data_IF_244487723156
#
_entry.id   IF_244487723156
#
_cell.length_a   1.000
_cell.length_b   1.000
_cell.length_c   1.000
_cell.angle_alpha   90.00
_cell.angle_beta   90.00
_cell.angle_gamma   90.00
#
_symmetry.space_group_name_H-M   'P 1'
#
loop_
_entity.id
_entity.type
_entity.pdbx_description
1 polymer ?
#
# COMPACT_ATOMS: atom_id res chain seq x y z
N UNK A 1 -3.06 15.56 13.82
CA UNK A 1 -2.41 14.63 13.17
C UNK A 1 -3.22 13.11 13.55
N UNK A 2 -3.01 12.76 15.00
CA UNK A 2 -3.61 11.59 15.16
C UNK A 2 -4.98 11.15 15.08
N UNK A 3 -5.95 12.46 14.86
CA UNK A 3 -7.05 11.48 14.35
C UNK A 3 -7.40 10.76 13.21
N UNK A 4 -6.51 11.14 12.17
CA UNK A 4 -6.44 10.56 10.71
C UNK A 4 -6.22 9.38 10.84
N UNK A 5 -5.20 8.73 11.58
CA UNK A 5 -5.00 7.57 11.57
C UNK A 5 -5.97 6.71 12.65
N UNK A 6 -6.48 7.25 13.29
CA UNK A 6 -7.71 6.86 13.96
C UNK A 6 -8.92 6.06 13.06
N UNK A 7 -9.22 6.84 12.17
CA UNK A 7 -10.55 7.01 11.38
C UNK A 7 -9.90 5.66 10.28
N UNK A 8 -8.67 5.27 9.90
CA UNK A 8 -8.47 4.42 9.37
C UNK A 8 -8.42 3.02 9.68
N UNK A 9 -7.96 2.96 11.23
CA UNK A 9 -7.95 1.62 12.07
C UNK A 9 -9.41 1.63 12.24
N UNK A 10 -10.28 2.10 12.71
CA UNK A 10 -11.57 2.20 13.02
C UNK A 10 -12.39 1.38 11.50
N UNK A 11 -12.13 2.15 10.43
CA UNK A 11 -12.64 1.51 9.33
C UNK A 11 -11.90 0.41 9.16
N UNK A 12 -11.16 -0.11 9.25
CA UNK A 12 -10.31 -0.96 8.50
C UNK A 12 -10.93 -2.66 9.41
N UNK A 13 -10.93 -2.42 11.28
CA UNK A 13 -11.59 -3.75 11.91
C UNK A 13 -13.15 -3.31 12.04
N UNK A 14 -13.88 -2.51 11.71
CA UNK A 14 -15.35 -2.29 11.17
C UNK A 14 -15.62 -2.72 9.68
N UNK A 15 -14.86 -2.98 8.67
CA UNK A 15 -15.14 -3.57 7.56
C UNK A 15 -14.27 -5.22 7.91
N UNK A 16 -13.62 -5.87 8.64
CA UNK A 16 -13.03 -7.16 9.57
C UNK A 16 -14.49 -7.49 9.91
N UNK A 17 -15.30 -6.38 10.74
CA UNK A 17 -16.45 -7.29 11.59
C UNK A 17 -17.41 -7.34 10.89
N UNK A 18 -17.73 -6.81 9.70
CA UNK A 18 -18.62 -7.25 9.13
C UNK A 18 -19.17 -8.57 7.86
N UNK A 19 -17.75 -8.63 7.64
CA UNK A 19 -17.11 -9.80 6.95
C UNK A 19 -17.35 -11.21 8.28
N UNK A 20 -17.33 -11.60 9.41
CA UNK A 20 -17.24 -12.43 10.33
C UNK A 20 -19.23 -12.36 10.28
N UNK A 21 -19.64 -11.67 10.67
CA UNK A 21 -21.58 -11.83 10.78
C UNK A 21 -21.97 -12.42 9.95
N UNK A 22 -21.47 -12.47 8.63
CA UNK A 22 -22.48 -13.01 7.37
C UNK A 22 -22.29 -14.63 7.34
N UNK A 23 -21.72 -15.41 8.59
CA UNK A 23 -21.75 -16.94 8.47
C UNK A 23 -21.97 -17.91 9.65
N UNK A 24 -22.46 -17.24 10.61
CA UNK A 24 -22.16 -18.23 11.91
C UNK A 24 -23.47 -17.70 12.88
N UNK A 25 -24.70 -18.77 12.45
CA UNK A 25 -26.04 -18.56 13.38
C UNK A 25 -26.05 -19.85 14.17
N UNK A 26 -24.92 -20.93 14.19
CA UNK A 26 -24.91 -22.10 14.74
C UNK A 26 -23.87 -22.91 15.92
N UNK A 27 -23.83 -21.93 16.53
CA UNK A 27 -23.48 -22.61 17.78
C UNK A 27 -23.70 -22.21 19.12
N UNK A 28 -24.35 -22.12 20.33
CA UNK A 28 -24.00 -21.12 21.47
C UNK A 28 -23.37 -21.04 22.28
N UNK A 29 -22.93 -22.55 22.42
CA UNK A 29 -22.58 -23.92 23.74
C UNK A 29 -21.17 -23.33 23.59
N UNK A 30 -20.45 -23.79 21.90
CA UNK A 30 -18.93 -23.62 21.92
C UNK A 30 -18.75 -22.34 21.94
N UNK A 31 -19.57 -21.07 21.58
CA UNK A 31 -19.10 -19.57 22.06
C UNK A 31 -19.11 -19.47 23.21
N UNK A 32 -20.26 -19.72 24.51
CA UNK A 32 -19.69 -19.64 25.78
C UNK A 32 -18.53 -20.48 26.33
N UNK A 33 -18.08 -21.57 26.09
CA UNK A 33 -16.98 -22.31 26.35
C UNK A 33 -15.85 -21.47 25.90
N UNK A 34 -15.66 -20.82 24.62
CA UNK A 34 -14.69 -19.68 24.15
C UNK A 34 -14.19 -18.73 25.22
N UNK A 35 -15.87 -17.60 25.30
CA UNK A 35 -15.88 -16.93 26.19
C UNK A 35 -15.44 -16.72 27.64
N UNK A 36 -15.33 -18.15 28.16
CA UNK A 36 -14.76 -18.62 28.94
C UNK A 36 -13.01 -18.03 28.91
N UNK A 37 -12.79 -18.60 28.58
CA UNK A 37 -10.69 -18.51 28.07
C UNK A 37 -10.94 -16.87 27.88
N UNK A 38 -11.38 -16.31 27.24
CA UNK A 38 -11.44 -14.92 27.30
C UNK A 38 -11.53 -14.03 28.45
N UNK A 39 -12.44 -13.98 28.76
CA UNK A 39 -12.94 -13.66 30.35
C UNK A 39 -12.08 -13.96 30.95
N UNK A 40 -11.69 -15.47 31.36
CA UNK A 40 -9.97 -15.85 32.16
C UNK A 40 -8.89 -14.87 32.25
N UNK A 41 -8.81 -14.65 31.02
CA UNK A 41 -6.99 -13.98 30.38
C UNK A 41 -7.67 -12.42 30.48
N UNK A 42 -8.59 -12.21 30.38
CA UNK A 42 -9.19 -10.27 30.77
C UNK A 42 -8.68 -10.51 32.35
N UNK A 43 -9.17 -11.29 33.39
CA UNK A 43 -8.99 -11.06 34.76
C UNK A 43 -7.84 -11.46 35.20
N UNK A 44 -7.33 -12.48 34.67
CA UNK A 44 -5.67 -12.47 35.13
C UNK A 44 -4.83 -11.37 34.52
N UNK A 45 -4.84 -10.38 33.56
CA UNK A 45 -4.43 -9.78 33.35
C UNK A 45 -4.43 -8.31 33.61
N UNK A 46 -5.99 -8.10 34.31
CA UNK A 46 -6.74 -7.26 35.11
C UNK A 46 -6.10 -7.54 36.58
N UNK A 47 -5.59 -8.37 37.08
CA UNK A 47 -4.97 -8.88 38.35
C UNK A 47 -3.41 -8.55 38.15
N UNK A 48 -2.81 -8.47 37.29
CA UNK A 48 -1.37 -8.77 37.03
C UNK A 48 -1.44 -6.74 36.75
N UNK A 49 -2.73 -6.31 36.02
CA UNK A 49 -2.08 -4.68 36.37
C UNK A 49 -2.44 -4.06 37.81
N UNK A 50 -3.01 -4.63 38.57
CA UNK A 50 -3.28 -4.46 39.29
C UNK A 50 -1.81 -4.53 40.71
N UNK A 51 -1.80 -5.74 40.75
CA UNK A 51 -0.43 -6.40 41.17
C UNK A 51 0.83 -5.72 40.66
N UNK A 52 1.01 -4.92 39.27
CA UNK A 52 1.76 -4.40 38.86
C UNK A 52 1.72 -3.17 39.30
N UNK A 53 0.79 -2.60 40.48
CA UNK A 53 0.35 -1.11 40.80
C UNK A 53 0.39 0.04 39.84
N UNK A 54 -0.10 -0.88 38.58
CA UNK A 54 -0.42 0.26 37.41
C UNK A 54 -2.25 0.17 37.16
N UNK A 55 -2.85 -0.16 38.34
CA UNK A 55 -4.41 0.31 38.12
C UNK A 55 -4.34 0.85 39.77
N UNK A 56 -4.01 2.26 39.95
CA UNK A 56 -4.37 2.92 41.13
C UNK A 56 -5.78 3.17 41.49
N UNK A 57 -6.00 2.79 42.95
CA UNK A 57 -7.34 2.81 43.33
C UNK A 57 -8.16 4.30 42.93
N UNK A 58 -9.56 3.72 41.91
CA UNK A 58 -9.63 5.61 41.32
C UNK A 58 -10.37 6.30 42.28
N UNK A 59 -9.79 7.19 42.57
CA UNK A 59 -9.56 8.25 43.40
C UNK A 59 -11.19 9.51 42.98
N UNK A 60 -11.94 8.66 41.40
CA UNK A 60 -12.95 9.24 41.03
C UNK A 60 -13.47 8.27 40.12
N UNK A 61 -15.15 8.30 40.40
CA UNK A 61 -16.00 7.22 40.27
C UNK A 61 -16.52 7.25 38.34
N UNK A 62 -14.95 6.71 37.62
CA UNK A 62 -15.20 6.13 36.41
C UNK A 62 -14.33 5.65 35.77
N UNK A 63 -14.57 4.42 34.95
CA UNK A 63 -13.62 3.43 34.20
C UNK A 63 -12.71 4.77 33.32
N UNK A 64 -11.20 4.38 33.52
CA UNK A 64 -10.62 4.92 32.65
C UNK A 64 -10.45 4.83 31.27
N UNK A 65 -10.90 5.77 30.40
CA UNK A 65 -10.55 5.50 28.67
C UNK A 65 -9.43 4.17 28.03
N UNK A 66 -7.93 4.01 28.84
CA UNK A 66 -7.14 3.42 28.63
C UNK A 66 -8.03 1.65 29.03
N UNK A 67 -8.98 1.74 29.79
CA UNK A 67 -9.48 0.47 30.51
C UNK A 67 -10.52 0.02 29.13
N UNK A 68 -11.05 0.89 29.00
CA UNK A 68 -12.18 0.71 27.69
C UNK A 68 -11.53 -0.07 26.36
N UNK A 69 -10.89 1.13 26.38
CA UNK A 69 -9.45 0.46 24.50
C UNK A 69 -8.84 -0.81 24.77
N UNK A 70 -8.55 -1.60 26.31
CA UNK A 70 -7.96 -2.38 26.54
C UNK A 70 -8.88 -3.69 27.02
N UNK A 71 -10.24 -3.23 26.98
CA UNK A 71 -11.02 -4.23 26.78
C UNK A 71 -11.36 -4.68 25.16
N UNK A 72 -11.57 -3.69 24.57
CA UNK A 72 -11.88 -3.46 23.28
C UNK A 72 -10.90 -4.22 22.67
N UNK A 73 -9.77 -4.05 22.41
CA UNK A 73 -8.71 -4.72 21.85
C UNK A 73 -8.68 -6.12 22.38
N UNK A 74 -8.78 -6.76 23.66
CA UNK A 74 -8.79 -8.00 24.07
C UNK A 74 -10.39 -8.85 23.41
N UNK A 75 -11.22 -7.62 23.36
CA UNK A 75 -12.17 -8.55 22.61
C UNK A 75 -12.16 -8.69 21.12
N UNK A 76 -11.27 -8.12 20.93
CA UNK A 76 -11.23 -8.16 19.27
C UNK A 76 -9.50 -9.19 19.05
N UNK A 77 -8.95 -9.32 19.64
CA UNK A 77 -8.15 -10.28 19.80
C UNK A 77 -8.72 -11.85 20.02
N UNK A 78 -9.35 -11.71 21.12
CA UNK A 78 -9.87 -12.77 21.61
C UNK A 78 -10.93 -13.58 21.09
N UNK A 79 -11.99 -12.73 20.69
CA UNK A 79 -13.66 -12.80 20.24
C UNK A 79 -13.47 -13.01 18.98
N UNK A 80 -12.83 -12.01 18.04
CA UNK A 80 -13.12 -12.15 16.56
C UNK A 80 -12.69 -13.42 16.13
N UNK A 81 -11.65 -13.97 16.54
CA UNK A 81 -11.16 -15.38 16.21
C UNK A 81 -12.59 -16.67 16.24
N UNK A 82 -13.06 -16.34 17.19
CA UNK A 82 -14.17 -17.22 17.42
C UNK A 82 -15.25 -17.40 15.94
N UNK A 83 -15.43 -16.32 15.65
CA UNK A 83 -16.30 -16.78 14.51
C UNK A 83 -15.80 -16.82 13.05
N UNK A 84 -14.82 -17.26 13.00
CA UNK A 84 -14.06 -17.65 11.92
C UNK A 84 -13.78 -19.18 11.98
N UNK A 85 -14.80 -19.75 10.97
CA UNK A 85 -14.88 -21.21 11.47
C UNK A 85 -13.61 -21.90 10.88
N UNK A 86 -12.97 -22.77 12.10
CA UNK A 86 -11.66 -23.25 11.73
C UNK A 86 -11.92 -24.25 11.16
N UNK A 87 -11.53 -24.90 9.87
CA UNK A 87 -10.96 -26.06 9.85
C UNK A 87 -10.30 -27.07 10.37
N UNK A 88 -11.40 -28.18 10.96
CA UNK A 88 -11.02 -28.97 11.58
C UNK A 88 -9.22 -29.57 12.08
N UNK A 89 -8.53 -29.68 10.50
CA UNK A 89 -7.41 -29.70 10.43
C UNK A 89 -6.48 -29.22 9.58
N UNK A 90 -5.40 -27.96 9.63
CA UNK A 90 -4.98 -27.37 9.31
C UNK A 90 -3.85 -28.50 8.85
N UNK A 91 -4.28 -29.30 8.07
CA UNK A 91 -3.19 -30.26 7.03
C UNK A 91 -1.90 -29.39 6.96
N UNK A 92 -0.92 -29.81 7.74
CA UNK A 92 0.39 -29.26 7.44
C UNK A 92 0.97 -29.74 5.94
N UNK A 93 0.89 -28.81 5.24
CA UNK A 93 1.55 -29.47 3.67
C UNK A 93 2.81 -30.46 3.50
N UNK A 94 2.67 -30.95 2.33
CA UNK A 94 3.53 -32.05 2.41
C UNK A 94 4.93 -31.27 2.62
N UNK A 95 5.28 -30.45 1.76
CA UNK A 95 6.80 -30.10 1.58
C UNK A 95 7.01 -28.85 2.56
N UNK A 96 6.16 -29.22 4.38
CA UNK A 96 6.60 -28.50 5.56
C UNK A 96 7.27 -30.33 6.60
N UNK A 97 7.18 -31.35 5.94
CA UNK A 97 6.83 -32.60 6.78
C UNK A 97 8.40 -33.01 6.47
N UNK A 98 9.30 -32.29 6.03
CA UNK A 98 10.49 -32.62 5.50
C UNK A 98 11.55 -33.11 6.66
N UNK A 99 11.85 -32.30 7.88
CA UNK A 99 12.60 -32.67 8.97
C UNK A 99 11.83 -32.48 10.35
N UNK A 100 11.60 -33.46 10.83
CA UNK A 100 11.11 -33.85 12.12
C UNK A 100 12.13 -32.81 13.44
N UNK A 101 11.08 -32.45 13.94
CA UNK A 101 12.41 -32.26 15.49
C UNK A 101 12.41 -33.34 16.09
N UNK A 102 13.43 -32.67 17.01
CA UNK A 102 14.14 -33.93 18.14
C UNK A 102 13.14 -34.70 18.62
N UNK A 103 12.85 -35.14 19.31
CA UNK A 103 11.63 -35.87 20.17
C UNK A 103 11.59 -34.93 21.14
N UNK A 104 12.96 -34.84 22.48
CA UNK A 104 12.78 -33.94 22.99
C UNK A 104 11.95 -32.67 23.14
N UNK A 105 12.58 -31.96 22.02
CA UNK A 105 12.03 -30.72 21.48
C UNK A 105 10.01 -30.98 21.08
N UNK A 106 9.79 -31.71 20.26
CA UNK A 106 8.90 -31.72 19.82
C UNK A 106 7.91 -32.12 21.51
N UNK A 107 8.29 -33.33 22.14
CA UNK A 107 7.33 -33.27 23.37
C UNK A 107 7.31 -32.15 24.01
N UNK A 108 8.21 -31.34 24.52
CA UNK A 108 7.72 -30.12 25.13
C UNK A 108 6.98 -28.96 24.33
N UNK A 109 7.34 -28.74 22.90
CA UNK A 109 5.83 -28.06 21.62
C UNK A 109 4.60 -28.82 22.07
N UNK A 110 4.33 -30.18 22.26
CA UNK A 110 3.21 -30.37 22.38
C UNK A 110 2.47 -30.64 24.12
N UNK A 111 2.99 -30.28 24.74
CA UNK A 111 2.62 -30.26 25.99
C UNK A 111 2.72 -28.76 26.12
N UNK A 112 3.27 -27.89 25.43
CA UNK A 112 2.55 -26.07 25.15
C UNK A 112 1.26 -26.20 24.92
N UNK A 113 0.88 -27.31 24.20
CA UNK A 113 -0.97 -26.89 23.42
C UNK A 113 -0.29 -27.38 22.11
N UNK A 114 0.69 -27.33 21.40
CA UNK A 114 0.56 -27.23 19.55
C UNK A 114 0.65 -28.72 19.08
N UNK A 115 -0.35 -28.66 17.59
CA UNK A 115 -0.15 -29.96 17.42
C UNK A 115 0.40 -30.64 16.83
N UNK A 116 0.46 -32.14 16.97
CA UNK A 116 1.58 -32.98 16.53
C UNK A 116 1.98 -32.67 15.03
N UNK A 117 0.99 -32.66 13.96
CA UNK A 117 1.13 -32.29 12.90
C UNK A 117 2.43 -31.22 12.72
N UNK A 118 2.63 -30.61 13.50
CA UNK A 118 3.62 -29.32 13.19
C UNK A 118 4.99 -29.66 13.69
N UNK A 119 5.13 -30.93 14.38
CA UNK A 119 6.42 -31.00 15.22
C UNK A 119 7.39 -31.40 13.66
N UNK A 120 7.56 -30.70 12.72
CA UNK A 120 8.74 -30.90 11.80
C UNK A 120 9.21 -29.27 11.61
N UNK A 121 10.51 -28.56 11.66
CA UNK A 121 11.29 -27.53 11.82
C UNK A 121 10.87 -26.71 10.38
N UNK A 122 10.16 -26.85 9.36
CA UNK A 122 9.85 -26.22 8.50
C UNK A 122 8.28 -25.40 9.19
N UNK A 123 7.75 -26.41 9.69
CA UNK A 123 6.05 -26.16 10.14
C UNK A 123 6.17 -25.34 11.66
N UNK A 124 7.34 -25.71 13.00
CA UNK A 124 7.33 -24.51 13.44
C UNK A 124 7.85 -23.44 12.79
N UNK A 125 8.50 -23.18 12.60
CA UNK A 125 9.07 -21.21 12.10
C UNK A 125 7.66 -20.64 11.46
N UNK A 126 7.52 -21.49 10.16
CA UNK A 126 5.97 -20.66 9.40
C UNK A 126 5.08 -20.52 10.26
N UNK A 127 4.30 -22.14 11.28
CA UNK A 127 3.16 -21.97 12.07
C UNK A 127 3.40 -21.64 13.34
N UNK A 128 4.55 -21.28 14.07
CA UNK A 128 4.91 -21.07 15.60
C UNK A 128 5.44 -20.18 15.47
N UNK A 129 6.82 -19.84 15.32
CA UNK A 129 7.79 -18.96 15.78
C UNK A 129 7.08 -17.61 14.97
N UNK A 130 7.34 -18.08 13.86
CA UNK A 130 6.65 -16.30 13.04
C UNK A 130 5.08 -16.05 13.24
N UNK A 131 3.91 -16.74 13.04
CA UNK A 131 3.07 -15.94 14.15
C UNK A 131 2.95 -15.29 16.06
N UNK A 132 4.12 -16.34 16.69
CA UNK A 132 3.90 -16.31 17.70
C UNK A 132 5.19 -14.73 17.69
N UNK A 133 6.06 -14.56 16.86
CA UNK A 133 6.52 -13.05 16.98
C UNK A 133 5.61 -11.65 16.45
N UNK A 134 4.62 -11.94 15.37
CA UNK A 134 3.81 -11.34 15.17
C UNK A 134 3.00 -10.72 16.19
N UNK A 135 2.02 -11.87 16.91
CA UNK A 135 1.32 -11.62 18.40
C UNK A 135 1.81 -10.72 19.09
N UNK A 136 2.96 -11.31 19.96
CA UNK A 136 4.16 -10.82 20.32
C UNK A 136 4.39 -9.18 20.20
N UNK A 137 4.84 -8.51 18.96
CA UNK A 137 5.16 -7.42 17.96
C UNK A 137 3.94 -6.65 18.45
N UNK A 138 2.58 -7.56 18.30
CA UNK A 138 1.29 -6.83 17.58
C UNK A 138 0.65 -6.21 18.97
N UNK A 139 1.05 -6.82 20.10
CA UNK A 139 0.73 -6.44 21.72
C UNK A 139 1.68 -5.46 21.81
N UNK A 140 2.77 -5.54 21.81
CA UNK A 140 3.58 -4.83 21.85
C UNK A 140 3.86 -3.59 21.46
N UNK A 141 3.68 -3.50 20.48
CA UNK A 141 3.16 -2.23 19.56
C UNK A 141 2.07 -1.52 20.04
N UNK A 142 1.26 -2.34 20.64
CA UNK A 142 -0.19 -1.54 20.97
C UNK A 142 0.19 -0.95 22.80
N UNK A 143 0.50 -1.97 23.75
CA UNK A 143 1.01 -1.47 24.76
C UNK A 143 1.73 -0.27 25.14
N UNK A 144 2.92 -0.08 23.93
CA UNK A 144 3.63 0.85 23.82
C UNK A 144 2.98 2.47 23.04
N UNK A 145 2.02 2.14 22.53
CA UNK A 145 0.72 3.03 21.23
C UNK A 145 0.15 3.56 22.74
N UNK A 146 -0.92 2.85 23.03
CA UNK A 146 -1.65 3.19 24.11
C UNK A 146 -0.96 4.06 25.24
N UNK A 147 0.23 4.04 25.55
CA UNK A 147 1.04 4.70 26.61
C UNK A 147 -0.03 4.44 28.03
N UNK A 148 -0.16 3.17 28.18
CA UNK A 148 -0.88 2.26 29.40
C UNK A 148 -0.19 2.25 30.71
N UNK A 149 1.01 2.27 30.51
CA UNK A 149 2.45 2.09 31.05
C UNK A 149 3.51 3.47 31.26
N UNK A 150 3.05 4.81 30.85
CA UNK A 150 4.00 6.00 30.34
C UNK A 150 5.05 5.97 31.43
N UNK A 151 4.88 5.40 32.87
CA UNK A 151 5.77 5.37 33.90
C UNK A 151 6.23 3.95 34.51
N UNK A 152 6.35 2.87 33.78
CA UNK A 152 6.66 2.06 33.62
C UNK A 152 8.01 1.69 32.54
N UNK A 153 8.94 1.20 33.09
CA UNK A 153 10.24 1.07 31.78
C UNK A 153 9.33 0.11 30.36
N UNK A 154 10.23 0.25 29.60
CA UNK A 154 9.80 -0.07 28.60
C UNK A 154 10.32 -1.88 28.10
N UNK A 155 10.74 -2.21 29.60
CA UNK A 155 10.74 -3.88 29.63
C UNK A 155 9.61 -4.61 30.01
N UNK A 156 8.78 -3.54 30.42
CA UNK A 156 7.66 -4.56 31.40
C UNK A 156 6.38 -4.77 30.27
N UNK A 157 6.77 -3.67 29.70
CA UNK A 157 5.42 -3.52 27.94
C UNK A 157 5.81 -5.52 27.38
N UNK A 158 7.30 -5.17 27.13
CA UNK A 158 7.76 -6.51 26.61
C UNK A 158 7.47 -7.88 27.04
N UNK A 159 8.00 -7.44 28.81
CA UNK A 159 7.42 -8.76 29.31
C UNK A 159 5.74 -9.21 29.28
N UNK A 160 5.13 -8.62 29.37
CA UNK A 160 3.58 -8.51 29.65
C UNK A 160 3.22 -8.68 27.90
N UNK A 161 3.43 -8.22 27.14
CA UNK A 161 3.60 -8.90 25.64
C UNK A 161 3.60 -10.23 25.45
N UNK A 162 4.49 -10.50 25.97
CA UNK A 162 5.36 -11.84 26.03
C UNK A 162 4.45 -12.93 26.67
N UNK A 163 4.07 -12.75 28.16
CA UNK A 163 2.79 -13.68 28.63
C UNK A 163 1.67 -13.21 27.85
N UNK A 164 1.39 -12.29 27.02
CA UNK A 164 0.13 -12.63 26.86
C UNK A 164 -0.20 -13.43 25.00
N UNK A 165 0.88 -13.19 24.69
CA UNK A 165 1.15 -14.26 23.37
C UNK A 165 1.82 -15.46 23.96
N UNK A 166 2.15 -16.01 24.80
CA UNK A 166 2.49 -17.24 25.24
C UNK A 166 1.10 -17.68 25.98
N UNK A 167 0.70 -17.24 26.60
CA UNK A 167 -0.84 -17.61 27.02
C UNK A 167 -1.80 -17.89 26.03
N UNK A 168 -2.11 -17.45 25.24
CA UNK A 168 -2.51 -17.78 23.92
C UNK A 168 -2.34 -19.18 23.42
N UNK A 169 -1.47 -19.72 23.70
CA UNK A 169 -1.18 -21.39 23.20
C UNK A 169 -1.68 -21.92 24.15
N UNK A 170 -1.66 -22.39 25.06
CA UNK A 170 -2.40 -24.01 26.29
C UNK A 170 -3.72 -23.25 25.78
N UNK A 171 -4.31 -22.09 25.63
CA UNK A 171 -5.80 -21.81 25.61
C UNK A 171 -6.20 -22.41 24.29
N UNK A 172 -5.91 -22.90 23.35
CA UNK A 172 -5.71 -23.06 21.95
C UNK A 172 -5.85 -21.98 20.93
N UNK A 173 -6.02 -20.51 21.54
CA UNK A 173 -6.22 -19.10 20.93
C UNK A 173 -5.04 -19.25 19.69
N UNK A 174 -3.46 -19.33 20.21
CA UNK A 174 -2.76 -19.01 19.67
C UNK A 174 -2.87 -19.77 17.86
N UNK A 175 -3.16 -21.29 17.79
CA UNK A 175 -3.43 -21.52 16.47
C UNK A 175 -4.95 -20.73 15.61
N UNK A 176 -5.54 -20.75 16.59
CA UNK A 176 -6.65 -19.65 15.65
C UNK A 176 -6.72 -18.78 15.74
N UNK A 177 -5.69 -17.44 15.86
CA UNK A 177 -4.97 -16.57 15.45
C UNK A 177 -4.01 -16.66 14.66
N UNK A 178 -3.02 -17.42 14.38
CA UNK A 178 -2.18 -18.14 13.31
C UNK A 178 -3.18 -18.38 11.99
N UNK A 179 -4.32 -19.04 12.17
CA UNK A 179 -5.18 -19.02 10.75
C UNK A 179 -5.71 -17.77 10.23
N UNK A 180 -6.59 -17.07 11.38
CA UNK A 180 -6.62 -15.70 11.05
C UNK A 180 -5.97 -14.86 10.35
N UNK A 181 -4.81 -14.36 10.80
CA UNK A 181 -3.24 -13.61 10.16
C UNK A 181 -3.00 -14.35 9.00
N UNK A 182 -2.99 -15.90 8.10
CA UNK A 182 -2.74 -16.46 7.40
C UNK A 182 -4.07 -16.41 6.38
N UNK A 183 -5.20 -16.56 6.70
CA UNK A 183 -6.35 -16.16 6.24
C UNK A 183 -6.47 -14.89 5.61
N UNK A 184 -6.47 -13.83 6.63
CA UNK A 184 -6.14 -12.07 6.21
C UNK A 184 -4.95 -11.83 5.24
N UNK A 185 -3.98 -12.63 5.45
CA UNK A 185 -2.63 -12.02 4.65
C UNK A 185 -2.90 -12.71 3.24
N UNK A 186 -3.86 -13.71 3.17
CA UNK A 186 -3.90 -14.02 1.92
C UNK A 186 -4.99 -13.40 1.04
N UNK A 187 -6.10 -12.88 1.74
CA UNK A 187 -6.84 -11.96 1.30
C UNK A 187 -6.68 -10.61 0.88
N UNK A 188 -5.70 -10.26 1.85
CA UNK A 188 -4.88 -8.72 1.71
C UNK A 188 -4.10 -9.01 1.12
N UNK A 189 -2.99 -9.92 0.29
CA UNK A 189 -2.34 -10.09 -0.99
C UNK A 189 -3.02 -9.53 -2.07
N UNK A 190 -4.37 -10.33 -2.21
CA UNK A 190 -5.52 -9.68 -3.58
C UNK A 190 -5.57 -8.38 -3.67
N UNK A 191 -6.11 -8.13 -2.24
CA UNK A 191 -6.82 -6.61 -2.16
C UNK A 191 -5.65 -5.58 -2.65
N UNK A 192 -4.28 -5.81 -2.71
CA UNK A 192 -3.26 -4.85 -2.65
C UNK A 192 -3.10 -5.26 -4.02
N UNK A 193 -3.00 -6.25 -4.70
CA UNK A 193 -2.77 -6.68 -5.50
C UNK A 193 -3.38 -6.06 -6.83
N UNK A 194 -4.84 -5.62 -6.22
CA UNK A 194 -6.20 -5.24 -7.40
C UNK A 194 -5.82 -3.64 -7.12
N UNK A 195 -5.58 -3.33 -6.19
CA UNK A 195 -5.21 -1.80 -6.00
C UNK A 195 -3.88 -1.18 -6.80
N UNK A 196 -2.89 -2.35 -6.41
CA UNK A 196 -1.54 -1.33 -7.47
C UNK A 196 -2.06 -1.96 -9.30
N UNK A 197 -2.82 -3.23 -9.23
CA UNK A 197 -3.04 -3.48 -10.99
C UNK A 197 -4.12 -2.22 -11.29
N UNK A 198 -5.04 -1.63 -10.41
CA UNK A 198 -6.08 -0.51 -11.26
C UNK A 198 -5.26 0.55 -10.77
N UNK A 199 -4.32 1.11 -9.80
CA UNK A 199 -3.73 2.44 -9.80
C UNK A 199 -2.85 1.82 -11.15
N UNK A 200 -1.53 0.98 -11.31
CA UNK A 200 -0.94 1.07 -12.73
C UNK A 200 -1.71 0.69 -13.93
N UNK A 201 -2.81 0.58 -14.50
CA UNK A 201 -3.71 0.84 -15.40
C UNK A 201 -4.19 2.15 -15.60
N UNK A 202 -4.41 2.70 -14.62
CA UNK A 202 -4.56 4.12 -14.55
C UNK A 202 -3.95 4.70 -15.17
N UNK A 203 -2.93 5.00 -13.92
CA UNK A 203 -1.60 5.93 -14.49
C UNK A 203 -0.60 5.34 -15.84
N UNK A 204 -0.96 4.08 -16.66
CA UNK A 204 -0.54 4.04 -17.59
C UNK A 204 -0.95 3.91 -18.51
N UNK A 205 -2.63 4.20 -18.59
CA UNK A 205 -3.66 4.38 -19.12
C UNK A 205 -3.37 6.43 -19.46
N UNK A 206 -3.29 6.97 -19.07
CA UNK A 206 -3.24 8.44 -18.66
C UNK A 206 -2.17 8.97 -20.11
N UNK A 207 -0.72 8.38 -19.19
CA UNK A 207 0.82 8.71 -19.80
C UNK A 207 0.62 8.58 -21.35
N UNK A 208 -0.04 6.90 -21.75
CA UNK A 208 -0.03 6.77 -23.17
C UNK A 208 -1.14 7.85 -23.82
N UNK A 209 -2.03 7.96 -23.77
CA UNK A 209 -3.20 8.80 -24.41
C UNK A 209 -2.69 10.05 -24.73
N UNK A 210 -1.66 10.95 -24.07
CA UNK A 210 -0.88 12.04 -24.00
C UNK A 210 0.02 11.81 -25.43
N UNK A 211 0.97 10.88 -24.89
CA UNK A 211 2.28 10.45 -25.76
C UNK A 211 1.98 10.47 -27.39
N UNK A 212 0.81 9.47 -27.02
CA UNK A 212 -0.29 9.08 -28.99
C UNK A 212 -0.32 10.67 -29.48
N UNK A 213 -1.10 11.75 -28.61
CA UNK A 213 -2.07 12.98 -29.17
C UNK A 213 -0.75 13.82 -29.58
N UNK A 214 0.41 13.63 -28.53
CA UNK A 214 1.38 14.59 -29.04
C UNK A 214 2.01 14.39 -30.15
N UNK A 215 2.45 12.95 -30.49
CA UNK A 215 2.94 12.63 -31.90
C UNK A 215 2.01 12.37 -33.06
N UNK A 216 0.66 12.82 -32.73
CA UNK A 216 0.19 12.73 -33.76
C UNK A 216 -0.05 14.14 -34.41
N UNK A 217 -0.08 15.23 -33.25
CA UNK A 217 -0.06 16.61 -33.64
C UNK A 217 1.30 16.73 -34.07
N UNK A 218 2.61 16.32 -33.77
CA UNK A 218 3.89 16.29 -34.26
C UNK A 218 3.84 16.35 -35.71
N UNK A 219 3.52 15.54 -36.11
CA UNK A 219 3.09 14.80 -37.80
C UNK A 219 2.74 15.38 -38.30
N UNK A 220 1.20 16.26 -38.19
CA UNK A 220 0.48 17.05 -38.60
C UNK A 220 1.11 18.50 -38.61
N UNK A 221 1.48 19.06 -37.86
CA UNK A 221 2.78 20.50 -37.66
C UNK A 221 3.54 20.30 -38.58
N UNK A 222 4.63 19.56 -38.12
CA UNK A 222 5.63 18.83 -39.81
C UNK A 222 5.07 18.88 -41.28
N UNK A 223 4.09 18.68 -41.58
CA UNK A 223 3.35 18.75 -42.73
C UNK A 223 2.90 19.82 -43.42
N UNK A 224 2.68 20.84 -41.90
CA UNK A 224 2.15 21.89 -42.54
C UNK A 224 3.22 23.17 -42.60
N UNK A 225 4.18 22.81 -41.81
CA UNK A 225 5.01 23.81 -41.47
C UNK A 225 5.95 23.80 -43.00
N UNK A 226 6.18 22.37 -43.07
CA UNK A 226 6.93 22.03 -44.63
C UNK A 226 6.20 22.65 -45.47
N UNK A 227 4.55 22.59 -45.92
CA UNK A 227 3.79 23.36 -46.73
C UNK A 227 3.86 24.73 -46.75
N UNK A 228 3.93 25.34 -46.02
CA UNK A 228 3.87 26.81 -45.32
C UNK A 228 5.46 27.39 -46.47
N UNK A 229 6.49 26.87 -45.69
CA UNK A 229 7.50 27.41 -46.05
C UNK A 229 8.22 26.70 -47.77
N UNK A 230 7.25 25.52 -48.19
CA UNK A 230 7.51 25.96 -49.74
C UNK A 230 6.70 27.16 -50.40
N UNK A 231 5.55 27.23 -49.82
CA UNK A 231 5.26 28.39 -50.37
C UNK A 231 5.90 29.53 -50.94
N UNK A 232 6.51 30.01 -49.02
CA UNK A 232 7.17 31.18 -49.13
C UNK A 232 8.45 30.47 -49.93
N UNK A 233 9.17 29.68 -50.42
CA UNK A 233 10.22 29.32 -51.39
C UNK A 233 9.45 30.24 -52.89
N UNK A 234 8.26 29.47 -53.30
CA UNK A 234 7.51 29.82 -54.35
C UNK A 234 7.07 31.26 -54.37
N UNK A 235 6.55 32.30 -53.48
CA UNK A 235 6.54 33.79 -53.44
C UNK A 235 7.79 34.51 -53.40
N UNK A 236 9.19 33.76 -52.98
CA UNK A 236 10.82 34.21 -53.11
C UNK A 236 11.04 34.41 -54.39
N UNK A 237 10.31 33.01 -55.08
CA UNK A 237 10.75 33.08 -56.82
C UNK A 237 9.99 34.05 -57.42
N UNK A 238 8.71 34.52 -56.90
CA UNK A 238 8.27 35.50 -57.35
C UNK A 238 8.39 36.83 -57.50
N UNK A 239 9.31 37.11 -56.49
CA UNK A 239 9.95 38.54 -55.96
C UNK A 239 8.78 39.39 -55.35
N UNK A 240 7.60 37.98 -54.62
CA UNK A 240 6.69 38.91 -53.78
C UNK A 240 6.95 38.16 -52.24
N UNK A 241 7.55 39.62 -51.18
CA UNK A 241 8.11 39.45 -50.20
C UNK A 241 6.88 39.38 -49.23
N UNK A 242 6.12 40.11 -49.08
CA UNK A 242 5.06 39.72 -48.20
C UNK A 242 4.22 38.92 -47.93
N UNK A 243 4.03 38.01 -49.44
CA UNK A 243 3.65 36.84 -48.95
C UNK A 243 4.64 35.85 -48.47
N UNK A 244 5.97 35.87 -48.81
CA UNK A 244 6.86 35.22 -48.09
C UNK A 244 6.72 35.22 -46.50
N UNK A 245 6.97 36.27 -46.03
CA UNK A 245 6.96 36.71 -44.61
C UNK A 245 5.60 36.25 -44.23
N UNK A 246 3.63 36.53 -44.86
CA UNK A 246 3.14 35.76 -44.29
C UNK A 246 3.56 34.71 -43.63
N UNK A 247 3.78 34.01 -44.98
CA UNK A 247 4.34 32.34 -44.60
C UNK A 247 4.94 31.75 -43.81
N UNK A 248 5.90 32.98 -43.37
CA UNK A 248 7.35 32.53 -42.90
C UNK A 248 6.40 32.97 -40.91
N UNK A 249 6.08 34.04 -40.95
CA UNK A 249 5.16 34.42 -39.75
C UNK A 249 4.60 33.41 -39.25
N UNK A 250 3.70 32.89 -40.22
CA UNK A 250 2.95 31.29 -39.85
C UNK A 250 3.26 29.98 -39.39
N UNK A 251 4.54 29.37 -39.86
CA UNK A 251 5.17 28.83 -40.11
C UNK A 251 6.65 28.71 -38.55
N UNK A 252 6.35 30.13 -38.30
CA UNK A 252 7.47 30.28 -36.60
C UNK A 252 5.69 29.88 -35.20
N UNK A 253 4.75 29.87 -36.11
CA UNK A 253 4.02 29.74 -34.77
C UNK A 253 3.67 28.04 -34.44
N UNK A 254 4.69 27.43 -35.15
CA UNK A 254 4.35 26.01 -34.61
C UNK A 254 5.60 25.94 -33.79
N UNK A 255 5.34 25.12 -33.19
CA UNK A 255 6.29 24.37 -31.55
C UNK A 255 7.04 23.44 -31.87
N UNK A 256 7.89 22.88 -31.44
CA UNK A 256 8.34 21.67 -31.19
C UNK A 256 9.47 21.24 -32.17
N UNK A 257 9.93 22.46 -32.96
CA UNK A 257 11.16 22.30 -33.71
C UNK A 257 12.53 22.18 -33.59
N UNK A 258 13.20 21.72 -33.91
CA UNK A 258 14.75 22.57 -33.38
C UNK A 258 15.09 23.96 -33.43
N UNK A 259 16.06 24.51 -32.38
CA UNK A 259 16.19 26.38 -32.22
C UNK A 259 16.32 26.46 -33.43
N UNK A 260 17.59 25.83 -34.50
CA UNK A 260 17.75 26.76 -35.43
C UNK A 260 16.82 26.44 -36.73
N UNK A 261 16.26 25.86 -37.05
CA UNK A 261 14.62 26.15 -37.48
C UNK A 261 14.02 27.55 -37.65
N UNK A 262 13.94 28.27 -35.78
CA UNK A 262 13.84 29.49 -35.83
C UNK A 262 13.95 30.56 -36.58
N UNK A 263 15.83 30.11 -35.60
CA UNK A 263 16.42 31.26 -36.34
C UNK A 263 16.89 31.13 -37.32
N UNK A 264 16.87 30.31 -38.20
CA UNK A 264 16.33 30.69 -40.16
C UNK A 264 15.75 31.19 -40.18
N UNK A 265 14.40 31.00 -40.01
CA UNK A 265 12.94 31.65 -40.19
C UNK A 265 13.18 33.35 -39.72
N UNK A 266 13.63 33.58 -38.48
CA UNK A 266 14.21 35.07 -38.36
C UNK A 266 14.96 35.65 -39.19
N UNK A 267 15.87 34.87 -39.73
CA UNK A 267 17.11 35.46 -40.14
C UNK A 267 16.59 35.18 -41.57
N UNK A 268 15.72 34.52 -42.64
CA UNK A 268 14.92 34.73 -43.59
C UNK A 268 13.73 36.21 -43.51
N UNK A 269 13.27 35.96 -42.68
CA UNK A 269 12.16 37.26 -42.52
C UNK A 269 13.18 38.70 -42.61
N UNK A 270 14.52 38.40 -41.17
CA UNK A 270 15.05 40.04 -41.56
C UNK A 270 15.24 40.41 -42.90
N UNK A 271 15.78 39.42 -43.51
CA UNK A 271 16.41 39.48 -45.28
C UNK A 271 15.45 39.68 -46.27
N UNK A 272 13.91 39.21 -45.98
CA UNK A 272 13.07 39.82 -46.94
C UNK A 272 12.59 41.32 -46.06
N UNK A 273 12.65 41.82 -45.16
CA UNK A 273 12.44 42.68 -44.41
C UNK A 273 13.17 44.53 -45.04
N UNK A 274 14.64 43.82 -45.42
CA UNK A 274 15.11 45.13 -46.11
C UNK A 274 14.70 45.82 -47.04
N UNK A 275 15.23 47.76 -47.31
CA UNK A 275 14.98 48.10 -48.16
C UNK A 275 14.80 47.46 -49.54
N UNK A 276 16.45 47.01 -49.34
CA UNK A 276 16.41 45.91 -51.06
C UNK A 276 16.42 44.57 -49.90
N UNK A 277 15.11 44.07 -50.85
CA UNK A 277 15.41 42.57 -49.81
C UNK A 277 16.40 41.47 -50.68
N UNK A 278 16.88 40.87 -49.72
CA UNK A 278 18.24 39.49 -50.54
C UNK A 278 17.44 38.71 -50.35
N UNK A 279 16.77 37.90 -51.67
CA UNK A 279 15.90 37.21 -52.37
C UNK A 279 16.90 35.40 -51.76
N UNK A 280 18.25 36.08 -52.15
CA UNK A 280 19.08 34.57 -52.47
C UNK A 280 19.31 34.31 -51.18
N UNK A 281 19.58 35.12 -49.93
CA UNK A 281 20.43 34.66 -49.15
C UNK A 281 18.87 34.61 -48.32
N UNK A 282 17.60 34.57 -48.33
CA UNK A 282 16.18 34.51 -47.59
C UNK A 282 15.99 32.27 -48.32
N UNK A 283 16.01 32.75 -49.29
CA UNK A 283 15.83 31.06 -50.24
C UNK A 283 16.94 30.16 -49.60
N UNK A 284 18.28 30.51 -49.36
CA UNK A 284 18.85 29.28 -48.48
C UNK A 284 18.64 29.37 -46.85
N UNK A 285 18.40 30.57 -46.15
CA UNK A 285 17.77 30.27 -44.76
C UNK A 285 16.26 29.45 -45.03
N UNK A 286 15.44 29.27 -45.64
CA UNK A 286 14.20 28.54 -45.73
C UNK A 286 15.02 27.32 -46.11
N UNK A 287 15.61 26.91 -47.04
CA UNK A 287 16.24 25.23 -47.55
C UNK A 287 16.91 25.03 -46.11
N UNK A 288 17.63 25.86 -45.31
CA UNK A 288 18.47 25.20 -43.97
C UNK A 288 17.33 24.88 -43.25
N UNK A 289 15.85 25.86 -42.72
CA UNK A 289 15.04 25.42 -41.99
C UNK A 289 14.25 24.35 -42.37
N UNK A 290 14.26 24.14 -43.43
CA UNK A 290 13.55 23.15 -44.19
C UNK A 290 13.87 21.43 -43.59
N UNK A 291 15.37 21.52 -43.43
CA UNK A 291 16.19 20.48 -42.96
C UNK A 291 16.17 20.17 -41.37
N UNK A 292 15.49 21.52 -40.89
CA UNK A 292 15.09 20.97 -39.02
C UNK A 292 13.79 20.21 -38.94
N UNK A 293 12.69 20.36 -39.88
CA UNK A 293 11.51 19.40 -40.04
C UNK A 293 11.71 18.13 -39.81
#
# INVERSE_FOLDING_TARGET
MYEKRFGALILFYSLLFSLAFAQSANDFNSLIGGLVSVVFIVIFVIILLILGGVIKKPTGGGIPGFLIMFIVLVILLFVIPMFVPYPQYLEVPANFKIIPLPSYAAQIFMMLGLPEEWMYVPAIIYLFILPFAAIYTLVWAFLQSLLIFTNVPSSVNRVLAFIVAFLTIPFGWFVKIVWVLFSFMGAWSVVIFVATFVIGVFFRGYGKVEEERYALMGKKWRSEARRRLNNALNDINNKQAGGAINEINAALNFSGFHPDYYKQLDNAKNLLNQQQPDWKGAEDAIKKALQYI
#
